data_IF_752621635120
#
_entry.id   IF_752621635120
#
_cell.length_a   1.000
_cell.length_b   1.000
_cell.length_c   1.000
_cell.angle_alpha   90.00
_cell.angle_beta   90.00
_cell.angle_gamma   90.00
#
_symmetry.space_group_name_H-M   'P 1'
#
loop_
_entity.id
_entity.type
_entity.pdbx_description
1 polymer ?
#
# COMPACT_ATOMS: atom_id res chain seq x y z
N UNK A 1 -22.78 9.90 -20.05
CA UNK A 1 -21.40 10.30 -20.82
C UNK A 1 -20.86 9.05 -21.03
N UNK A 2 -20.72 8.77 -22.68
CA UNK A 2 -20.34 7.56 -23.53
C UNK A 2 -18.17 7.40 -22.74
N UNK A 3 -18.33 6.07 -22.58
CA UNK A 3 -17.09 5.57 -21.78
C UNK A 3 -15.85 5.92 -22.86
N UNK A 4 -16.44 5.59 -24.02
CA UNK A 4 -15.62 5.76 -25.54
C UNK A 4 -15.09 6.94 -25.50
N UNK A 5 -15.84 8.24 -25.58
CA UNK A 5 -15.63 10.03 -25.20
C UNK A 5 -14.71 10.24 -23.96
N UNK A 6 -14.49 9.67 -22.83
CA UNK A 6 -13.13 10.17 -21.98
C UNK A 6 -11.77 9.77 -22.24
N UNK A 7 -11.43 10.95 -22.60
CA UNK A 7 -9.86 11.25 -22.72
C UNK A 7 -9.26 10.67 -21.38
N UNK A 8 -8.69 9.92 -21.32
CA UNK A 8 -8.00 8.93 -20.12
C UNK A 8 -6.73 10.17 -19.62
N UNK A 9 -6.98 10.90 -18.63
CA UNK A 9 -6.46 11.39 -17.64
C UNK A 9 -5.63 10.72 -17.01
N UNK A 10 -4.64 9.75 -16.71
CA UNK A 10 -3.64 9.11 -15.95
C UNK A 10 -2.55 9.93 -15.25
N UNK A 11 -2.35 9.45 -13.94
CA UNK A 11 -1.39 9.95 -13.58
C UNK A 11 0.07 8.89 -13.70
N UNK A 12 0.79 9.54 -13.63
CA UNK A 12 2.31 8.24 -13.97
C UNK A 12 3.20 8.87 -12.41
N UNK A 13 3.92 7.74 -12.26
CA UNK A 13 5.25 7.99 -11.09
C UNK A 13 5.65 9.09 -11.27
N UNK A 14 6.00 9.76 -12.29
CA UNK A 14 6.89 11.15 -12.32
C UNK A 14 5.59 12.00 -12.27
N UNK A 15 4.14 12.04 -12.25
CA UNK A 15 3.35 12.94 -11.40
C UNK A 15 3.18 13.09 -10.09
N UNK A 16 4.16 12.11 -9.17
CA UNK A 16 4.22 11.66 -8.11
C UNK A 16 5.56 11.60 -7.65
N UNK A 17 6.66 12.83 -8.19
CA UNK A 17 8.06 12.88 -7.50
C UNK A 17 8.47 12.52 -6.02
N UNK A 18 8.63 11.38 -5.78
CA UNK A 18 8.95 11.12 -4.50
C UNK A 18 10.26 11.69 -3.62
N UNK A 19 10.41 12.85 -3.78
CA UNK A 19 11.80 13.77 -3.56
C UNK A 19 11.81 13.48 -1.58
N UNK A 20 12.52 12.50 -1.39
CA UNK A 20 12.86 12.65 -0.04
C UNK A 20 14.03 13.37 -0.13
N UNK A 21 14.08 14.77 0.67
CA UNK A 21 15.15 15.50 0.13
C UNK A 21 16.95 15.07 0.13
N UNK A 22 16.91 15.20 -1.48
CA UNK A 22 18.15 14.66 -1.89
C UNK A 22 19.61 15.09 -0.80
N UNK A 23 19.70 14.26 0.59
CA UNK A 23 20.81 14.57 1.83
C UNK A 23 20.19 16.16 2.22
N UNK A 24 19.10 16.28 2.40
CA UNK A 24 18.78 18.38 2.07
C UNK A 24 18.33 18.48 3.61
N UNK A 25 19.41 19.19 4.77
CA UNK A 25 19.58 19.83 5.65
C UNK A 25 17.97 20.58 5.86
N UNK A 26 17.32 20.15 4.95
CA UNK A 26 15.66 20.60 4.94
C UNK A 26 14.95 19.93 6.17
N UNK A 27 14.73 19.42 7.31
CA UNK A 27 13.52 19.01 7.84
C UNK A 27 12.11 19.07 7.81
N UNK A 28 11.96 20.00 6.97
CA UNK A 28 10.62 20.28 6.42
C UNK A 28 10.24 18.99 5.21
N UNK A 29 9.62 17.98 5.21
CA UNK A 29 9.25 17.42 3.73
C UNK A 29 8.03 18.43 3.52
N UNK A 30 7.99 18.60 1.96
CA UNK A 30 6.57 19.16 1.44
C UNK A 30 5.89 18.03 0.68
N UNK A 31 4.91 18.45 1.32
CA UNK A 31 3.60 17.33 0.85
C UNK A 31 3.77 17.69 -0.83
N UNK A 32 4.14 16.89 -1.63
CA UNK A 32 3.40 16.95 -3.00
C UNK A 32 2.64 15.88 -3.27
N UNK A 33 1.06 16.39 -3.74
CA UNK A 33 0.05 15.21 -3.93
C UNK A 33 0.57 15.04 -5.55
N UNK A 34 -0.65 14.27 -6.10
CA UNK A 34 -0.82 14.36 -7.45
C UNK A 34 -0.31 15.82 -8.59
N UNK A 35 0.85 16.07 -9.19
CA UNK A 35 1.45 17.36 -10.17
C UNK A 35 0.46 17.20 -11.23
N UNK A 36 -0.01 16.22 -11.47
CA UNK A 36 -0.56 16.47 -13.00
C UNK A 36 -2.17 17.24 -12.49
N UNK A 37 -2.26 18.30 -13.45
CA UNK A 37 -3.55 19.46 -13.30
C UNK A 37 -4.93 19.32 -13.89
N UNK A 38 -4.31 17.80 -14.68
CA UNK A 38 -5.25 17.47 -15.61
C UNK A 38 -6.50 16.11 -14.95
N UNK A 39 -5.43 15.60 -14.14
CA UNK A 39 -5.98 14.93 -13.06
C UNK A 39 -7.30 15.43 -12.47
N UNK A 40 -8.00 15.47 -12.08
CA UNK A 40 -9.16 15.69 -11.06
C UNK A 40 -8.43 14.56 -9.67
N UNK A 41 -8.21 14.81 -8.64
CA UNK A 41 -8.09 14.07 -7.59
C UNK A 41 -9.63 13.55 -7.13
N UNK A 42 -9.86 12.46 -7.49
CA UNK A 42 -11.45 12.05 -7.48
C UNK A 42 -11.14 11.02 -6.38
N UNK A 43 -10.05 10.23 -5.46
CA UNK A 43 -9.75 9.27 -4.57
C UNK A 43 -10.12 10.24 -2.91
N UNK A 44 -11.00 9.16 -2.14
CA UNK A 44 -10.69 9.86 -0.96
C UNK A 44 -10.17 8.94 -0.21
N UNK A 45 -9.31 9.17 0.87
CA UNK A 45 -8.78 8.28 1.66
C UNK A 45 -9.74 8.35 3.37
N UNK A 46 -10.59 7.63 3.44
CA UNK A 46 -10.77 8.13 4.90
C UNK A 46 -11.33 7.06 5.47
N UNK A 47 -10.84 5.83 5.00
CA UNK A 47 -11.11 4.33 5.99
C UNK A 47 -9.94 3.49 6.00
N UNK A 48 -9.37 3.15 7.29
CA UNK A 48 -8.12 2.12 6.64
C UNK A 48 -8.71 0.99 7.68
N UNK A 49 -8.01 -0.12 6.81
CA UNK A 49 -8.27 -1.50 7.64
C UNK A 49 -6.69 -1.93 8.40
N UNK A 50 -6.45 -2.16 9.90
CA UNK A 50 -5.37 -2.25 10.16
C UNK A 50 -5.61 -4.37 10.03
N UNK A 51 -4.71 -4.65 10.00
CA UNK A 51 -3.94 -6.23 10.67
C UNK A 51 -3.41 -6.54 11.41
N UNK A 52 -3.73 -7.72 12.58
CA UNK A 52 -2.99 -7.72 13.43
C UNK A 52 -2.19 -9.11 13.20
N UNK A 53 -0.95 -9.25 12.71
CA UNK A 53 -0.08 -10.35 12.53
C UNK A 53 0.43 -10.65 13.33
N UNK A 54 0.08 -12.07 14.34
CA UNK A 54 0.81 -12.92 14.64
C UNK A 54 0.82 -14.41 14.42
N UNK A 55 1.65 -15.36 15.30
CA UNK A 55 1.99 -16.48 15.48
C UNK A 55 3.79 -16.52 14.66
N UNK A 56 4.07 -17.73 14.55
CA UNK A 56 5.50 -18.14 14.28
C UNK A 56 5.70 -17.57 12.58
N UNK A 57 6.82 -17.24 12.65
CA UNK A 57 7.30 -16.87 11.47
C UNK A 57 6.87 -16.48 10.24
N UNK A 58 6.59 -18.16 9.82
CA UNK A 58 5.96 -18.68 8.77
C UNK A 58 4.52 -18.07 8.78
N UNK A 59 3.95 -18.29 9.79
CA UNK A 59 2.07 -17.55 9.58
C UNK A 59 1.91 -16.23 9.64
N UNK A 60 3.03 -15.53 10.05
CA UNK A 60 3.27 -14.17 10.17
C UNK A 60 3.56 -14.50 8.23
N UNK A 61 4.27 -14.37 7.63
CA UNK A 61 4.84 -14.43 6.20
C UNK A 61 3.39 -14.78 5.49
N UNK A 62 3.00 -16.07 5.63
CA UNK A 62 1.78 -16.33 5.31
C UNK A 62 0.44 -15.20 5.08
N UNK A 63 0.45 -14.88 6.34
CA UNK A 63 -0.57 -14.05 6.77
C UNK A 63 -0.36 -12.58 6.03
N UNK A 64 0.87 -11.84 5.78
CA UNK A 64 1.09 -10.85 4.94
C UNK A 64 0.51 -11.12 3.67
N UNK A 65 0.96 -12.19 2.93
CA UNK A 65 1.12 -12.84 1.63
C UNK A 65 -0.66 -12.65 1.52
N UNK A 66 -1.61 -13.53 2.25
CA UNK A 66 -3.03 -13.40 2.15
C UNK A 66 -3.65 -11.96 2.44
N UNK A 67 -3.18 -11.03 3.19
CA UNK A 67 -3.53 -9.35 2.98
C UNK A 67 -3.44 -8.97 1.77
N UNK A 68 -1.97 -8.73 0.97
CA UNK A 68 -1.60 -8.60 0.09
C UNK A 68 -2.80 -8.61 -1.35
N UNK A 69 -3.02 -10.00 -1.36
CA UNK A 69 -3.68 -10.60 -2.22
C UNK A 69 -5.11 -10.49 -2.10
N UNK A 70 -5.76 -10.21 -1.12
CA UNK A 70 -6.81 -10.07 -0.69
C UNK A 70 -7.44 -8.74 -0.50
N UNK A 71 -6.77 -7.53 -0.18
CA UNK A 71 -6.92 -6.19 -0.15
C UNK A 71 -5.59 -5.37 -0.85
N UNK A 72 -4.70 -5.85 -1.56
CA UNK A 72 -3.74 -4.84 -2.10
C UNK A 72 -2.71 -4.58 -1.27
N UNK A 73 -1.76 -3.58 -1.82
CA UNK A 73 -0.67 -3.40 -0.82
C UNK A 73 -0.61 -2.65 0.41
N UNK A 74 -0.08 -3.19 0.93
CA UNK A 74 -0.10 -2.96 2.77
C UNK A 74 0.91 -1.80 2.83
N UNK A 75 0.71 -0.19 3.74
CA UNK A 75 1.84 0.36 4.42
C UNK A 75 2.02 -0.60 5.25
N UNK A 76 3.49 -0.64 5.72
CA UNK A 76 4.10 -1.08 6.87
C UNK A 76 5.60 -0.77 7.36
N UNK A 77 5.79 -1.04 8.58
CA UNK A 77 7.22 -0.18 8.70
C UNK A 77 8.39 -1.53 8.89
N UNK A 78 9.53 -0.66 8.80
CA UNK A 78 10.80 -1.46 9.07
C UNK A 78 11.83 -0.91 9.89
N UNK A 79 13.11 -1.57 10.09
CA UNK A 79 14.30 -1.17 11.03
C UNK A 79 15.28 -0.59 9.95
N UNK A 80 15.50 0.08 9.27
CA UNK A 80 15.98 0.42 8.22
C UNK A 80 17.75 0.92 8.28
N UNK A 81 17.68 1.57 9.30
CA UNK A 81 19.35 1.74 10.26
C UNK A 81 19.83 0.47 10.77
N UNK A 82 19.32 -0.36 10.99
CA UNK A 82 20.12 -1.44 11.65
C UNK A 82 21.16 -2.13 10.63
N UNK A 83 21.32 -2.16 9.11
CA UNK A 83 21.90 -2.10 7.81
C UNK A 83 22.09 -1.07 7.27
N UNK A 84 23.25 -0.22 7.72
CA UNK A 84 23.73 1.18 7.05
C UNK A 84 23.76 0.46 5.74
N UNK A 85 24.00 -0.99 4.97
CA UNK A 85 24.07 -0.96 3.54
C UNK A 85 23.00 -0.76 2.91
N UNK A 86 21.53 -0.83 3.25
CA UNK A 86 19.92 -0.88 3.03
C UNK A 86 19.88 0.40 2.41
N UNK A 87 20.94 1.93 3.19
CA UNK A 87 20.78 2.75 1.83
C UNK A 87 21.08 2.84 0.69
N UNK A 88 22.02 1.95 0.19
CA UNK A 88 22.82 1.70 -1.39
C UNK A 88 22.86 0.58 -1.73
N UNK A 89 21.29 -0.30 -1.18
CA UNK A 89 21.52 -1.08 -2.14
C UNK A 89 20.55 -1.32 -3.22
N UNK A 90 21.26 -2.13 -4.45
CA UNK A 90 20.63 -1.65 -5.92
C UNK A 90 19.90 -3.10 -5.77
N UNK A 91 20.02 -3.91 -7.14
CA UNK A 91 18.72 -4.61 -7.31
C UNK A 91 19.25 -6.38 -6.55
N UNK A 92 18.13 -6.96 -7.10
CA UNK A 92 18.48 -8.57 -6.41
C UNK A 92 17.52 -8.63 -5.01
N UNK A 93 17.48 -9.94 -4.36
CA UNK A 93 16.39 -10.38 -3.21
C UNK A 93 17.39 -9.24 -1.63
N UNK A 94 17.38 -8.58 -1.05
CA UNK A 94 17.83 -8.14 -0.14
C UNK A 94 17.30 -8.79 1.39
N UNK A 95 18.41 -9.23 1.96
CA UNK A 95 17.83 -9.83 3.41
C UNK A 95 18.58 -9.07 4.30
N UNK A 96 17.45 -8.55 5.00
CA UNK A 96 17.92 -7.62 6.43
C UNK A 96 18.95 -8.92 7.17
N UNK A 97 19.81 -8.36 8.43
CA UNK A 97 20.14 -8.97 9.39
C UNK A 97 19.84 -9.76 9.70
N UNK A 98 20.24 -11.12 10.63
CA UNK A 98 19.35 -11.92 11.17
C UNK A 98 19.54 -11.31 12.78
N UNK A 99 19.80 -10.20 13.23
CA UNK A 99 19.65 -9.74 14.34
C UNK A 99 18.46 -8.92 14.15
N UNK A 100 18.26 -8.82 12.94
CA UNK A 100 16.55 -7.58 13.07
C UNK A 100 15.71 -8.81 13.03
N UNK A 101 15.36 -8.57 15.13
CA UNK A 101 14.04 -9.69 15.05
C UNK A 101 12.48 -8.97 15.01
N UNK A 102 11.74 -9.50 14.82
CA UNK A 102 10.35 -9.21 15.01
C UNK A 102 9.46 -8.77 15.86
N UNK A 103 10.28 -8.20 17.10
CA UNK A 103 10.33 -7.49 18.07
C UNK A 103 11.05 -6.31 18.36
N UNK A 104 11.54 -5.28 16.78
CA UNK A 104 12.37 -4.68 16.83
C UNK A 104 11.93 -3.21 16.78
N UNK A 105 12.51 -2.04 17.31
CA UNK A 105 12.35 -0.41 17.01
C UNK A 105 12.59 -0.47 15.32
N UNK A 106 11.19 -0.39 15.23
CA UNK A 106 10.92 0.64 13.72
C UNK A 106 11.35 1.97 13.33
N UNK A 107 12.26 2.35 12.42
CA UNK A 107 12.37 3.90 12.07
C UNK A 107 11.81 4.15 10.67
N UNK A 108 11.13 3.32 9.73
CA UNK A 108 11.29 3.40 8.64
C UNK A 108 9.07 3.21 8.21
N UNK A 109 9.07 4.09 7.37
CA UNK A 109 7.91 3.34 6.64
C UNK A 109 7.72 3.09 4.89
N UNK A 110 7.31 2.12 4.74
CA UNK A 110 7.20 1.80 3.53
C UNK A 110 6.11 0.89 2.99
N UNK A 111 6.22 0.66 1.06
CA UNK A 111 4.75 -0.24 1.16
C UNK A 111 5.11 -1.35 0.49
N UNK A 112 4.51 -2.65 0.85
CA UNK A 112 4.45 -3.71 0.40
C UNK A 112 3.56 -3.69 -1.19
N UNK A 113 3.92 -3.93 -2.14
CA UNK A 113 2.93 -3.83 -3.06
C UNK A 113 3.29 -5.63 -3.95
N UNK A 114 3.52 -6.50 -3.77
CA UNK A 114 3.28 -7.36 -4.27
C UNK A 114 4.01 -8.61 -3.27
N UNK A 115 4.40 -10.28 -3.78
CA UNK A 115 5.56 -10.60 -3.09
C UNK A 115 5.45 -12.10 -4.53
N UNK A 116 6.56 -12.46 -4.16
CA UNK A 116 6.96 -13.56 -5.37
C UNK A 116 8.05 -14.89 -4.93
N UNK A 117 8.44 -15.25 -5.92
CA UNK A 117 9.58 -16.46 -5.41
C UNK A 117 10.28 -16.55 -6.72
N UNK A 118 11.84 -16.49 -6.57
CA UNK A 118 12.80 -16.55 -7.17
C UNK A 118 13.79 -17.87 -6.80
N UNK A 119 14.28 -18.61 -7.67
CA UNK A 119 15.75 -19.29 -7.38
C UNK A 119 15.18 -19.95 -5.92
N UNK A 120 13.84 -20.39 -5.92
CA UNK A 120 13.94 -21.01 -4.22
C UNK A 120 13.53 -20.12 -3.23
N UNK A 121 14.30 -18.73 -3.44
CA UNK A 121 13.93 -17.60 -2.36
C UNK A 121 12.80 -17.13 -2.12
N UNK A 122 11.84 -16.87 -1.49
CA UNK A 122 10.62 -15.66 -1.20
C UNK A 122 11.29 -14.78 -0.69
N UNK A 123 10.05 -13.31 -1.50
CA UNK A 123 10.30 -12.07 -1.13
C UNK A 123 9.05 -11.27 -1.10
N UNK A 124 9.27 -10.31 -0.41
CA UNK A 124 7.93 -9.44 -0.86
C UNK A 124 8.57 -8.38 -1.94
N UNK A 125 8.25 -7.44 -2.06
CA UNK A 125 8.21 -6.32 -3.34
C UNK A 125 7.88 -5.29 -2.52
N UNK A 126 8.53 -4.35 -1.96
CA UNK A 126 8.91 -3.29 -1.27
C UNK A 126 8.92 -2.18 -2.46
N UNK A 127 8.03 -0.99 -1.97
CA UNK A 127 8.17 -0.05 -2.83
C UNK A 127 8.82 1.54 -1.41
N UNK A 128 9.51 1.82 -1.84
CA UNK A 128 9.99 3.00 -1.03
C UNK A 128 10.17 4.44 -1.91
N UNK A 129 10.46 5.67 -1.53
CA UNK A 129 9.75 6.83 -1.19
C UNK A 129 11.81 7.56 -0.75
N UNK A 130 12.55 6.71 -1.20
CA UNK A 130 14.14 7.55 -1.67
C UNK A 130 14.45 7.82 -2.68
N UNK A 131 15.80 8.32 -3.29
CA UNK A 131 15.92 8.93 -4.54
C UNK A 131 16.21 7.99 -5.83
N UNK A 132 15.85 8.25 -7.07
CA UNK A 132 15.39 7.19 -8.14
C UNK A 132 16.52 5.93 -8.04
N UNK A 133 17.70 6.09 -7.56
CA UNK A 133 18.65 4.90 -7.70
C UNK A 133 18.89 4.38 -6.99
N UNK A 134 17.84 3.53 -5.47
CA UNK A 134 17.78 2.88 -4.58
C UNK A 134 16.86 1.88 -5.27
N UNK A 135 17.81 0.51 -4.96
CA UNK A 135 17.04 -0.73 -5.05
C UNK A 135 17.19 -1.19 -6.87
N UNK A 136 16.31 -1.18 -7.52
CA UNK A 136 16.06 -1.71 -8.83
C UNK A 136 16.01 -0.44 -9.45
N UNK A 137 16.24 0.48 -9.33
CA UNK A 137 16.30 2.02 -9.78
C UNK A 137 14.72 2.41 -10.34
N UNK A 138 13.70 2.13 -9.35
CA UNK A 138 12.19 3.01 -9.45
C UNK A 138 11.87 2.90 -8.12
N UNK A 139 12.73 2.80 -7.76
CA UNK A 139 12.41 2.83 -5.87
C UNK A 139 11.57 1.37 -5.09
N UNK A 140 12.01 0.36 -6.28
CA UNK A 140 11.48 -1.02 -5.45
C UNK A 140 12.37 -1.88 -5.17
N UNK A 141 12.01 -2.58 -4.61
CA UNK A 141 13.44 -3.70 -3.99
C UNK A 141 12.48 -5.01 -3.52
N UNK A 142 13.36 -6.31 -4.16
CA UNK A 142 12.72 -7.59 -3.84
C UNK A 142 13.24 -8.09 -1.67
N UNK A 143 12.60 -7.99 -0.74
CA UNK A 143 13.00 -7.92 0.36
C UNK A 143 12.74 -9.65 0.84
N UNK A 144 13.78 -10.35 1.07
CA UNK A 144 13.49 -11.66 1.62
C UNK A 144 12.62 -11.74 2.31
N UNK A 145 11.65 -12.99 2.53
CA UNK A 145 10.91 -13.35 3.85
C UNK A 145 11.79 -14.03 4.79
N UNK A 146 13.03 -14.09 4.87
CA UNK A 146 13.63 -14.59 5.77
C UNK A 146 13.77 -13.73 7.40
N UNK A 147 13.57 -12.70 7.09
CA UNK A 147 13.99 -11.82 7.83
C UNK A 147 12.62 -10.79 7.84
N UNK A 148 12.08 -10.26 8.63
CA UNK A 148 11.08 -9.74 8.29
C UNK A 148 11.13 -8.10 8.55
N UNK A 149 12.23 -7.83 9.82
CA UNK A 149 12.84 -6.64 10.32
C UNK A 149 11.26 -5.20 10.50
N UNK A 150 10.22 -5.79 10.87
CA UNK A 150 9.38 -5.18 11.42
C UNK A 150 8.24 -5.15 10.67
N UNK A 151 8.52 -5.84 9.74
CA UNK A 151 6.91 -6.46 8.40
C UNK A 151 5.91 -6.66 9.18
N UNK A 152 4.86 -6.23 9.49
CA UNK A 152 3.76 -7.45 10.06
C UNK A 152 3.95 -7.25 11.85
N UNK A 153 4.86 -6.61 12.23
CA UNK A 153 5.52 -6.44 13.50
C UNK A 153 3.72 -5.58 14.24
N UNK A 154 3.43 -5.76 15.08
CA UNK A 154 2.00 -5.57 16.10
C UNK A 154 2.92 -4.46 17.45
N UNK A 155 3.20 -3.18 17.35
CA UNK A 155 4.11 -2.16 18.01
C UNK A 155 2.74 -1.82 18.98
N UNK A 156 2.42 -2.85 20.51
CA UNK A 156 1.57 -2.53 21.57
C UNK A 156 0.17 -2.33 21.13
N UNK A 157 -0.58 -1.46 22.34
CA UNK A 157 -1.87 -1.61 22.17
C UNK A 157 -2.13 -0.36 22.41
N UNK A 158 -1.86 0.41 22.12
CA UNK A 158 -1.60 2.01 21.87
C UNK A 158 -0.99 2.71 20.84
N UNK A 159 -0.10 2.48 19.68
CA UNK A 159 0.52 3.08 18.61
C UNK A 159 -0.01 2.00 17.55
N UNK A 160 -0.53 2.36 16.58
CA UNK A 160 -1.55 1.70 15.11
C UNK A 160 0.17 0.67 14.61
N UNK A 161 -0.33 -0.48 14.87
CA UNK A 161 0.66 -1.19 13.88
C UNK A 161 0.52 -0.85 12.72
N UNK A 162 1.88 -0.48 11.98
CA UNK A 162 1.48 0.35 10.66
C UNK A 162 1.34 -0.63 9.42
N UNK A 163 0.97 -1.46 9.74
CA UNK A 163 0.17 -2.82 8.32
C UNK A 163 -0.87 -2.03 8.46
N UNK A 164 -1.58 -1.47 7.45
CA UNK A 164 -2.92 -0.78 7.62
C UNK A 164 -3.15 -0.71 5.72
N UNK A 165 -3.86 -1.18 5.42
CA UNK A 165 -4.86 -1.05 4.32
C UNK A 165 -5.73 0.64 4.08
N UNK A 166 -5.07 1.52 3.16
CA UNK A 166 -6.22 2.67 3.13
C UNK A 166 -7.20 2.25 2.04
N UNK A 167 -8.30 2.32 1.93
CA UNK A 167 -9.51 1.70 1.74
C UNK A 167 -9.41 3.38 0.38
N UNK A 168 -8.87 3.41 -0.65
CA UNK A 168 -9.20 4.62 -1.27
C UNK A 168 -10.40 4.39 -2.23
N UNK A 169 -11.38 5.04 -1.91
CA UNK A 169 -12.80 5.22 -2.95
C UNK A 169 -13.25 5.76 -2.79
N UNK A 170 -14.36 6.11 -4.34
CA UNK A 170 -15.45 7.43 -4.66
C UNK A 170 -16.64 6.78 -4.79
N UNK A 171 -17.88 7.61 -5.14
CA UNK A 171 -18.90 7.56 -5.77
C UNK A 171 -18.91 7.65 -7.16
N UNK A 172 -18.00 8.08 -7.68
CA UNK A 172 -18.13 8.03 -9.02
C UNK A 172 -18.02 6.60 -10.20
N UNK A 173 -16.41 6.13 -8.97
CA UNK A 173 -15.65 4.83 -10.12
C UNK A 173 -17.26 3.70 -9.27
N UNK A 174 -17.79 3.72 -8.13
CA UNK A 174 -18.53 2.62 -8.00
C UNK A 174 -19.56 2.20 -8.47
N UNK A 175 -19.54 1.35 -9.34
CA UNK A 175 -20.83 0.92 -10.56
C UNK A 175 -21.71 0.67 -9.88
N UNK A 176 -21.94 0.46 -8.60
CA UNK A 176 -23.29 0.35 -7.57
C UNK A 176 -23.45 1.59 -6.81
N UNK A 177 -22.92 2.46 -7.08
CA UNK A 177 -23.54 3.43 -6.58
C UNK A 177 -24.32 4.21 -7.47
N UNK A 178 -25.91 4.64 -6.87
CA UNK A 178 -26.91 5.75 -7.67
C UNK A 178 -26.82 6.89 -7.68
N UNK A 179 -26.61 7.30 -6.41
CA UNK A 179 -26.45 8.95 -5.92
C UNK A 179 -24.46 8.91 -5.35
N UNK A 180 -24.22 10.03 -6.30
CA UNK A 180 -23.27 10.75 -5.49
C UNK A 180 -23.06 11.65 -5.08
N UNK A 181 -22.71 11.97 -3.79
CA UNK A 181 -21.94 13.44 -3.62
C UNK A 181 -21.22 14.09 -4.22
N UNK A 182 -21.39 15.20 -4.15
CA UNK A 182 -19.92 15.52 -5.14
C UNK A 182 -18.90 16.01 -4.11
N UNK A 183 -19.21 16.56 -2.96
CA UNK A 183 -18.42 17.41 -1.77
C UNK A 183 -17.92 16.02 -1.21
N UNK A 184 -18.57 15.00 -0.56
CA UNK A 184 -18.09 14.12 0.06
C UNK A 184 -17.09 12.96 -0.62
N UNK A 185 -17.80 12.93 -1.56
CA UNK A 185 -17.27 11.65 -3.01
C UNK A 185 -18.05 10.01 -2.35
N UNK A 186 -19.10 10.37 -1.28
CA UNK A 186 -19.84 9.00 -1.34
C UNK A 186 -21.01 8.73 -1.65
N UNK A 187 -21.41 7.55 -1.76
CA UNK A 187 -22.70 7.44 -2.38
C UNK A 187 -23.15 7.53 -1.31
N UNK A 188 -24.49 8.25 -1.55
CA UNK A 188 -25.82 8.85 -0.90
C UNK A 188 -27.03 7.56 -1.29
N UNK A 189 -27.16 7.20 -2.49
CA UNK A 189 -28.34 6.04 -2.99
C UNK A 189 -27.20 4.85 -3.30
N UNK A 190 -27.36 3.30 -3.32
CA UNK A 190 -27.12 1.88 -3.67
C UNK A 190 -28.30 1.76 -5.21
N UNK A 191 -27.83 1.40 -6.07
CA UNK A 191 -28.58 0.46 -6.88
C UNK A 191 -28.92 -0.63 -6.12
N UNK A 192 -30.06 -1.33 -6.88
CA UNK A 192 -30.87 -2.58 -6.37
C UNK A 192 -29.83 -3.55 -6.00
N UNK A 193 -30.36 -4.75 -4.89
CA UNK A 193 -29.40 -5.24 -3.95
C UNK A 193 -27.66 -5.24 -4.14
N UNK A 194 -27.56 -4.24 -3.68
CA UNK A 194 -26.66 -3.26 -2.60
C UNK A 194 -26.92 -2.92 -1.94
N UNK A 195 -26.10 -2.73 -1.00
CA UNK A 195 -25.78 -2.02 0.52
C UNK A 195 -24.96 -1.02 0.58
N UNK A 196 -25.58 0.37 1.30
CA UNK A 196 -24.28 1.49 1.44
C UNK A 196 -23.81 1.00 2.75
N UNK A 197 -22.16 0.45 3.00
CA UNK A 197 -21.62 0.49 4.68
C UNK A 197 -21.14 1.81 4.67
N UNK A 198 -20.61 1.81 5.45
CA UNK A 198 -19.60 2.29 6.89
C UNK A 198 -18.88 3.50 6.03
N UNK A 199 -18.19 2.87 5.02
CA UNK A 199 -17.15 3.37 3.89
C UNK A 199 -18.18 4.35 3.28
N UNK A 200 -19.12 4.35 2.74
CA UNK A 200 -19.88 5.29 1.66
C UNK A 200 -20.10 4.52 0.24
N UNK A 201 -19.51 2.95 0.70
CA UNK A 201 -19.26 2.60 -1.20
C UNK A 201 -20.74 1.44 -1.04
N UNK A 202 -20.81 0.79 -2.12
CA UNK A 202 -22.44 -0.08 -2.18
C UNK A 202 -21.88 -1.49 -2.76
N UNK A 203 -22.15 -2.47 -1.84
CA UNK A 203 -21.65 -3.66 -1.87
C UNK A 203 -22.78 -4.74 -2.17
N UNK A 204 -22.87 -5.68 -2.72
CA UNK A 204 -23.11 -6.60 -2.69
C UNK A 204 -23.69 -7.80 -2.09
N UNK A 205 -24.70 -8.52 -1.67
CA UNK A 205 -24.92 -9.56 -0.98
C UNK A 205 -23.89 -10.50 -0.72
N UNK A 206 -23.26 -11.08 -2.18
CA UNK A 206 -21.95 -11.88 -1.72
C UNK A 206 -20.68 -11.45 -1.91
N UNK A 207 -20.74 -10.56 -2.12
CA UNK A 207 -19.54 -9.35 -2.56
C UNK A 207 -18.79 -9.45 -0.66
N UNK A 208 -18.62 -10.65 -0.17
CA UNK A 208 -18.19 -10.67 1.66
C UNK A 208 -17.25 -9.51 1.93
N UNK A 209 -16.67 -8.82 2.25
CA UNK A 209 -16.08 -7.58 2.53
C UNK A 209 -14.53 -8.96 3.14
N UNK A 210 -14.88 -9.66 3.80
CA UNK A 210 -13.83 -10.66 4.57
C UNK A 210 -13.81 -12.19 4.91
N UNK A 211 -14.22 -13.07 4.01
CA UNK A 211 -14.48 -14.46 4.08
C UNK A 211 -13.60 -15.15 2.92
N UNK A 212 -13.15 -16.29 3.29
CA UNK A 212 -12.00 -16.46 1.89
C UNK A 212 -12.54 -18.16 1.84
N UNK A 213 -10.95 -18.41 0.09
CA UNK A 213 -11.10 -19.97 -0.15
C UNK A 213 -9.95 -19.84 -1.07
N UNK A 214 -8.95 -20.90 -0.48
CA UNK A 214 -8.00 -21.37 -1.24
C UNK A 214 -7.75 -21.43 -2.73
N UNK A 215 -7.33 -20.78 -3.87
CA UNK A 215 -6.82 -21.88 -4.80
C UNK A 215 -5.46 -20.87 -5.16
N UNK A 216 -4.45 -21.87 -5.74
CA UNK A 216 -3.32 -22.03 -6.22
C UNK A 216 -2.66 -20.86 -7.82
N UNK A 217 -2.08 -20.73 -8.05
CA UNK A 217 -1.75 -19.48 -9.17
C UNK A 217 -1.76 -18.11 -9.24
N UNK A 218 -0.40 -17.42 -9.25
CA UNK A 218 -0.48 -16.41 -9.11
C UNK A 218 -1.34 -15.15 -10.13
N UNK A 219 -1.22 -14.47 -9.80
CA UNK A 219 -1.41 -13.22 -10.33
C UNK A 219 -0.84 -11.80 -10.16
N UNK A 220 0.17 -10.89 -10.59
CA UNK A 220 0.28 -9.53 -10.67
C UNK A 220 -1.17 -8.50 -10.27
N UNK A 221 -1.62 -8.31 -9.55
CA UNK A 221 -2.87 -6.95 -9.73
C UNK A 221 -2.11 -5.79 -9.37
N UNK A 222 -1.25 -5.66 -10.57
CA UNK A 222 -0.89 -4.41 -11.20
C UNK A 222 -1.87 -4.00 -11.95
N UNK A 223 -2.92 -2.91 -11.30
CA UNK A 223 -3.50 -1.74 -11.12
C UNK A 223 -2.95 -0.79 -10.54
N UNK A 224 -1.27 -0.24 -11.17
CA UNK A 224 -0.48 1.26 -10.99
C UNK A 224 -1.61 2.12 -10.60
N UNK A 225 -3.12 2.39 -10.78
CA UNK A 225 -3.27 3.57 -10.75
C UNK A 225 -4.34 4.24 -9.43
N UNK A 226 -4.60 2.99 -8.35
CA UNK A 226 -5.43 2.93 -7.15
C UNK A 226 -4.32 3.25 -5.91
N UNK A 227 -3.12 2.82 -5.67
CA UNK A 227 -2.41 3.32 -5.04
C UNK A 227 -1.92 4.44 -4.56
N UNK A 228 -1.93 5.40 -5.26
CA UNK A 228 -1.02 6.99 -5.44
C UNK A 228 -1.80 7.86 -4.43
N UNK A 229 -1.90 7.38 -3.24
CA UNK A 229 -2.60 8.66 -2.19
C UNK A 229 -2.25 8.68 -0.95
N UNK A 230 -1.14 7.63 -0.30
CA UNK A 230 -0.84 7.14 1.13
C UNK A 230 0.56 8.04 1.27
N UNK A 231 0.98 9.19 1.33
CA UNK A 231 1.50 9.78 2.31
C UNK A 231 1.48 11.42 3.06
N UNK A 232 0.60 11.56 3.07
CA UNK A 232 -0.10 12.85 3.16
C UNK A 232 -0.17 13.06 4.69
N UNK A 233 -0.70 11.84 5.60
CA UNK A 233 -0.57 12.09 6.86
C UNK A 233 0.48 11.46 7.74
N UNK A 234 0.95 11.74 9.04
CA UNK A 234 1.71 11.54 9.50
C UNK A 234 3.51 11.90 9.54
N UNK A 235 3.47 13.46 9.75
CA UNK A 235 4.53 13.95 10.28
C UNK A 235 3.93 15.01 11.80
N UNK A 236 3.82 14.45 12.99
CA UNK A 236 4.49 14.68 14.20
C UNK A 236 4.76 13.77 15.32
#
# INVERSE_FOLDING_TARGET
MNILDAEPSYSLESDYPYIDGSGSTSTSCSPRGDQNPNVKIQMRNDHYHVFAVTGTHQEKVHTLKKIIHHYGPISTAIYSTIDPAFGNVGSGIYTFPSSCTDNTQTDHQVIIVGYGKEDGREFFIMRNSWYDGWGDGDNYLKISTDVLCGIGQKIGDFYIPLNYIVFAGNCKLDKNCDSCDQNTLKCSACKANTTLDARGMCVGEWEDPYDGVDDGSISLLLNMNILLFILLFFML
#
